data_IF_748289962970
#
_entry.id   IF_748289962970
#
_cell.length_a   1.000
_cell.length_b   1.000
_cell.length_c   1.000
_cell.angle_alpha   90.00
_cell.angle_beta   90.00
_cell.angle_gamma   90.00
#
_symmetry.space_group_name_H-M   'P 1'
#
loop_
_entity.id
_entity.type
_entity.pdbx_description
1 polymer ?
#
# COMPACT_ATOMS: atom_id res chain seq x y z
N UNK A 1 -31.20 57.77 36.59
CA UNK A 1 -30.69 57.52 35.36
C UNK A 1 -29.37 56.46 35.45
N UNK A 2 -29.36 54.96 35.23
CA UNK A 2 -28.51 54.16 34.98
C UNK A 2 -26.95 54.64 35.28
N UNK A 3 -26.95 53.64 36.70
CA UNK A 3 -26.74 52.47 36.70
C UNK A 3 -26.54 51.45 35.57
N UNK A 4 -24.97 51.43 35.25
CA UNK A 4 -23.99 50.64 34.33
C UNK A 4 -23.00 50.63 33.75
N UNK A 5 -21.74 51.09 34.28
CA UNK A 5 -20.47 51.24 34.00
C UNK A 5 -19.63 50.43 34.92
N UNK A 6 -19.98 49.11 35.16
CA UNK A 6 -19.09 48.06 36.19
C UNK A 6 -19.74 46.50 35.72
N UNK A 7 -19.42 46.55 34.80
CA UNK A 7 -19.49 45.09 34.44
C UNK A 7 -19.08 45.04 33.00
N UNK A 8 -17.56 43.90 32.67
CA UNK A 8 -17.10 43.96 31.45
C UNK A 8 -15.73 43.45 31.50
N UNK A 9 -15.11 42.83 32.67
CA UNK A 9 -13.82 42.12 32.44
C UNK A 9 -14.11 41.26 32.46
N UNK A 10 -13.57 40.08 31.24
CA UNK A 10 -13.04 38.98 30.99
C UNK A 10 -13.86 37.97 30.15
N UNK A 11 -13.63 37.19 29.01
CA UNK A 11 -13.81 36.25 28.06
C UNK A 11 -13.25 37.25 26.50
N UNK A 12 -12.26 36.75 25.86
CA UNK A 12 -11.75 35.18 25.38
C UNK A 12 -10.48 35.21 25.33
N UNK A 13 -9.58 35.02 25.74
CA UNK A 13 -8.50 34.15 25.64
C UNK A 13 -8.38 33.20 25.22
N UNK A 14 -8.50 33.26 23.64
CA UNK A 14 -8.48 31.84 22.75
C UNK A 14 -6.94 31.53 22.89
N UNK A 15 -6.75 30.48 23.82
CA UNK A 15 -5.36 30.16 23.72
C UNK A 15 -5.13 28.54 23.59
N UNK A 16 -5.13 29.23 22.10
CA UNK A 16 -4.59 27.98 20.90
C UNK A 16 -3.40 27.53 21.77
N UNK A 17 -3.66 26.08 22.47
CA UNK A 17 -2.41 25.43 22.73
C UNK A 17 -2.16 24.84 21.39
N UNK A 18 -1.37 24.77 21.21
CA UNK A 18 -0.30 23.66 20.00
C UNK A 18 -0.39 22.66 20.86
N UNK A 19 -1.05 21.88 19.99
CA UNK A 19 -1.60 20.40 20.14
C UNK A 19 -0.30 19.63 20.64
N UNK A 20 0.37 19.24 21.64
CA UNK A 20 1.66 18.67 22.26
C UNK A 20 1.92 17.64 20.87
N UNK A 21 3.06 18.46 20.31
CA UNK A 21 4.04 17.59 19.22
C UNK A 21 4.72 16.97 20.41
N UNK A 22 4.70 15.82 20.64
CA UNK A 22 5.36 15.06 21.82
C UNK A 22 5.89 13.78 20.47
N UNK A 23 7.12 13.22 21.16
CA UNK A 23 7.27 12.04 20.67
C UNK A 23 6.95 11.21 21.22
N UNK A 24 5.94 9.66 20.01
CA UNK A 24 4.83 8.74 20.81
C UNK A 24 5.99 7.73 21.16
N UNK A 25 5.31 7.26 21.97
CA UNK A 25 5.91 6.07 22.53
C UNK A 25 5.61 4.80 21.87
N UNK A 26 6.40 3.40 21.85
CA UNK A 26 6.08 2.73 20.68
C UNK A 26 4.76 1.97 20.69
N UNK A 27 3.72 1.48 21.31
CA UNK A 27 3.21 0.93 22.16
C UNK A 27 1.78 2.05 21.26
N UNK A 28 1.39 3.18 21.80
CA UNK A 28 0.78 4.59 21.31
C UNK A 28 1.48 4.84 19.56
N UNK A 29 2.56 4.75 19.00
CA UNK A 29 3.30 4.81 18.12
C UNK A 29 2.22 3.50 17.08
N UNK A 30 2.45 2.61 17.59
CA UNK A 30 1.99 0.84 16.79
C UNK A 30 -0.01 1.28 16.25
N UNK A 31 -0.78 1.44 17.42
CA UNK A 31 -1.79 1.77 18.08
C UNK A 31 -2.41 3.19 16.63
N UNK A 32 -1.71 4.10 16.81
CA UNK A 32 -2.01 5.39 15.75
C UNK A 32 -1.54 4.69 14.55
N UNK A 33 -0.52 4.17 14.01
CA UNK A 33 -0.37 3.55 12.66
C UNK A 33 -1.21 2.25 11.92
N UNK A 34 -1.31 1.82 13.25
CA UNK A 34 -2.40 0.23 12.63
C UNK A 34 -3.79 0.34 11.71
N UNK A 35 -3.63 -0.30 10.91
CA UNK A 35 -5.53 -0.18 10.09
C UNK A 35 -5.47 0.84 9.48
N UNK A 36 -4.11 2.10 9.39
CA UNK A 36 -5.03 3.37 8.57
C UNK A 36 -3.70 3.54 7.29
N UNK A 37 -3.78 4.13 6.50
CA UNK A 37 -3.42 4.74 5.35
C UNK A 37 -2.77 5.76 5.52
N UNK A 38 -1.65 5.78 5.07
CA UNK A 38 -0.52 7.25 5.21
C UNK A 38 -0.33 7.40 3.54
N UNK A 39 0.00 8.85 3.29
CA UNK A 39 1.02 9.02 2.41
C UNK A 39 1.97 9.71 2.83
N UNK A 40 3.54 9.67 2.21
CA UNK A 40 4.33 9.82 3.29
C UNK A 40 5.50 10.58 1.76
N UNK A 41 6.32 11.45 2.68
CA UNK A 41 7.15 12.17 1.67
C UNK A 41 8.53 12.09 2.77
N UNK A 42 9.43 11.89 2.48
CA UNK A 42 10.85 11.38 2.81
C UNK A 42 12.31 12.72 2.18
N UNK A 43 12.76 12.95 3.11
CA UNK A 43 13.74 14.18 3.23
C UNK A 43 14.36 14.14 1.30
N UNK A 44 14.80 13.01 1.33
CA UNK A 44 15.60 12.60 -0.51
C UNK A 44 14.25 12.50 -1.63
N UNK A 45 13.26 12.93 -1.03
CA UNK A 45 12.14 13.34 -2.22
C UNK A 45 11.86 11.99 -2.72
N UNK A 46 11.61 10.95 -1.97
CA UNK A 46 10.99 9.55 -1.61
C UNK A 46 9.82 9.96 -1.28
N UNK A 47 8.48 9.67 -1.99
CA UNK A 47 6.92 9.48 -1.78
C UNK A 47 6.21 8.96 -2.14
N UNK A 48 5.23 8.42 -1.64
CA UNK A 48 3.89 7.66 -1.87
C UNK A 48 2.92 7.34 -1.06
N UNK A 49 2.30 6.11 -1.26
CA UNK A 49 1.25 5.70 -0.38
C UNK A 49 1.40 4.61 -0.01
N UNK A 50 0.66 3.82 1.77
CA UNK A 50 0.83 2.89 2.15
C UNK A 50 -0.61 2.70 3.21
N UNK A 51 -1.02 1.79 3.27
CA UNK A 51 -1.34 1.05 4.43
C UNK A 51 -0.85 0.18 5.41
N UNK A 52 -0.52 0.40 6.20
CA UNK A 52 -0.31 -0.30 8.15
C UNK A 52 -1.27 -0.98 8.10
N UNK A 53 -0.93 -2.54 8.44
CA UNK A 53 -2.02 -3.80 8.56
C UNK A 53 -1.98 -3.68 10.33
N UNK A 54 -2.62 -4.39 11.04
CA UNK A 54 -3.03 -4.58 12.58
C UNK A 54 -2.02 -6.08 12.58
N UNK A 55 -1.62 -6.91 11.98
CA UNK A 55 -0.37 -7.44 12.14
C UNK A 55 0.98 -6.70 11.83
N UNK A 56 1.01 -6.05 11.71
CA UNK A 56 2.24 -4.67 11.78
C UNK A 56 2.65 -5.50 10.19
N UNK A 57 2.07 -5.78 9.31
CA UNK A 57 2.57 -5.82 8.04
C UNK A 57 2.20 -3.88 7.28
N UNK A 58 2.54 -4.13 6.02
CA UNK A 58 2.72 -3.24 5.57
C UNK A 58 2.15 -3.39 3.81
N UNK A 59 1.41 -2.03 2.98
CA UNK A 59 1.39 -2.22 1.72
C UNK A 59 0.94 -1.26 0.72
N UNK A 60 1.49 -0.80 -0.18
CA UNK A 60 1.81 0.60 -0.73
C UNK A 60 2.41 0.79 -1.78
N UNK A 61 2.55 1.92 -2.33
CA UNK A 61 3.36 2.67 -3.88
C UNK A 61 4.27 3.17 -3.39
N UNK A 62 5.89 2.91 -3.91
CA UNK A 62 6.91 4.28 -3.73
C UNK A 62 7.61 4.50 -4.95
N UNK A 63 7.36 5.94 -5.02
CA UNK A 63 7.78 6.57 -6.08
C UNK A 63 9.57 7.17 -5.25
N UNK A 64 11.05 6.52 -5.78
CA UNK A 64 11.93 6.68 -5.19
C UNK A 64 12.20 8.18 -5.72
N UNK A 65 12.90 8.71 -5.11
CA UNK A 65 13.68 10.35 -5.64
C UNK A 65 12.92 11.26 -6.22
N UNK A 66 11.59 10.93 -5.89
CA UNK A 66 10.16 12.23 -6.38
C UNK A 66 10.05 11.72 -8.19
N UNK A 67 10.96 10.87 -8.93
CA UNK A 67 11.12 11.53 -10.28
C UNK A 67 11.17 9.63 -10.96
N UNK A 68 11.34 8.84 -9.83
CA UNK A 68 10.84 7.28 -10.71
C UNK A 68 9.94 7.11 -10.60
N UNK A 69 9.60 5.94 -11.29
CA UNK A 69 8.79 4.60 -11.57
C UNK A 69 7.87 4.23 -10.05
N UNK A 70 6.74 4.60 -10.58
CA UNK A 70 5.79 4.26 -8.86
C UNK A 70 6.19 2.51 -8.35
N UNK A 71 6.78 1.66 -7.35
CA UNK A 71 6.94 0.55 -7.15
C UNK A 71 5.90 0.36 -6.35
N UNK A 72 4.99 -0.86 -6.36
CA UNK A 72 4.10 -1.61 -5.17
C UNK A 72 4.91 -2.29 -4.76
N UNK A 73 4.92 -1.97 -3.40
CA UNK A 73 5.60 -3.08 -2.35
C UNK A 73 5.51 -3.13 -1.48
N UNK A 74 5.13 -4.28 -0.89
CA UNK A 74 4.64 -5.36 -0.09
C UNK A 74 5.32 -6.17 1.34
N UNK A 75 5.31 -5.40 2.99
CA UNK A 75 5.98 -6.05 3.95
C UNK A 75 5.37 -7.36 4.50
N UNK A 76 5.33 -8.51 4.48
CA UNK A 76 4.31 -9.20 5.37
C UNK A 76 3.85 -8.69 6.53
N UNK A 77 3.22 -9.73 7.25
CA UNK A 77 2.70 -9.47 8.72
C UNK A 77 3.79 -9.52 9.55
N UNK A 78 3.52 -9.06 10.89
CA UNK A 78 5.24 -9.22 11.86
C UNK A 78 6.54 -8.24 11.37
N UNK A 79 6.51 -7.72 10.27
CA UNK A 79 7.66 -6.56 9.74
C UNK A 79 7.46 -5.92 10.84
N UNK A 80 6.73 -4.85 11.34
CA UNK A 80 6.86 -4.10 12.00
C UNK A 80 6.86 -4.37 13.44
N UNK A 81 7.49 -4.63 14.21
CA UNK A 81 7.70 -4.38 15.65
C UNK A 81 8.04 -3.74 16.87
N UNK A 82 7.14 -3.38 17.84
CA UNK A 82 7.25 -3.08 18.86
C UNK A 82 8.70 -3.78 19.90
N UNK A 83 9.53 -3.07 20.17
CA UNK A 83 10.88 -3.66 20.99
C UNK A 83 11.51 -2.56 21.63
N UNK A 84 10.73 -2.64 23.07
CA UNK A 84 11.19 -1.78 23.99
C UNK A 84 10.54 -0.06 23.63
N UNK A 85 11.08 1.06 23.64
CA UNK A 85 10.67 1.90 23.16
C UNK A 85 10.23 2.54 21.90
N UNK A 86 10.75 1.80 21.05
CA UNK A 86 10.99 1.88 19.75
C UNK A 86 10.53 0.81 19.10
N UNK A 87 9.68 1.37 17.45
CA UNK A 87 9.17 0.26 16.60
C UNK A 87 10.25 -0.06 15.46
N UNK A 88 10.61 -1.57 15.52
CA UNK A 88 11.58 -1.70 14.57
C UNK A 88 10.63 -3.03 13.34
N UNK A 89 11.77 -2.66 12.05
CA UNK A 89 10.95 -3.68 11.32
C UNK A 89 12.30 -4.57 10.64
N UNK A 90 11.51 -6.16 11.01
CA UNK A 90 12.27 -7.25 10.16
C UNK A 90 11.63 -7.23 9.23
N UNK A 91 12.47 -6.90 8.00
CA UNK A 91 12.16 -7.73 6.84
C UNK A 91 13.30 -8.64 6.83
N UNK A 92 12.60 -9.86 5.62
CA UNK A 92 13.53 -11.05 5.41
C UNK A 92 14.28 -10.84 3.90
N UNK A 93 15.77 -10.41 4.67
CA UNK A 93 16.61 -10.70 3.70
C UNK A 93 17.68 -9.31 3.70
N UNK A 94 17.10 -8.91 5.08
CA UNK A 94 18.17 -7.47 4.94
C UNK A 94 19.24 -7.74 6.55
N UNK A 95 20.14 -7.59 6.83
CA UNK A 95 20.55 -8.23 8.08
C UNK A 95 20.56 -7.43 9.56
N UNK A 96 20.03 -6.31 9.41
CA UNK A 96 19.62 -5.52 10.26
C UNK A 96 18.31 -5.15 10.30
N UNK A 97 17.96 -4.70 11.68
CA UNK A 97 16.26 -4.45 12.12
C UNK A 97 16.10 -2.97 12.20
N UNK A 98 15.80 -1.89 11.05
CA UNK A 98 16.43 -0.95 11.48
C UNK A 98 15.17 -0.38 12.82
N UNK A 99 15.19 0.52 13.59
CA UNK A 99 14.39 0.91 14.34
C UNK A 99 13.81 2.45 14.04
N UNK A 100 12.96 2.73 14.22
CA UNK A 100 11.92 4.03 13.58
C UNK A 100 11.91 4.51 15.64
N UNK A 101 11.87 6.14 15.05
CA UNK A 101 11.58 7.56 16.48
C UNK A 101 10.09 8.04 15.45
N UNK A 102 9.35 7.99 16.14
CA UNK A 102 8.06 8.39 15.40
C UNK A 102 7.19 9.41 16.64
N UNK A 103 7.33 10.32 15.81
CA UNK A 103 7.11 12.03 16.67
C UNK A 103 5.85 12.49 15.77
N UNK A 104 4.51 12.68 16.54
CA UNK A 104 3.42 13.44 16.43
C UNK A 104 3.53 14.40 16.18
N UNK A 105 3.26 14.61 14.93
CA UNK A 105 3.23 16.54 14.18
C UNK A 105 1.71 17.21 14.60
N UNK A 106 0.73 16.27 14.42
CA UNK A 106 -0.45 16.58 14.42
C UNK A 106 -1.34 14.61 14.69
N UNK A 107 -3.11 15.38 15.06
CA UNK A 107 -3.99 14.29 14.67
C UNK A 107 -3.87 12.87 14.02
N UNK A 108 -3.25 13.97 12.88
CA UNK A 108 -3.60 12.97 11.29
C UNK A 108 -1.75 13.00 11.05
N UNK A 109 -1.43 13.37 11.46
CA UNK A 109 0.56 13.34 11.15
C UNK A 109 1.41 12.92 11.98
N UNK A 110 2.38 12.51 11.50
CA UNK A 110 3.53 12.11 12.49
C UNK A 110 4.81 12.24 11.37
N UNK A 111 5.96 12.68 11.89
CA UNK A 111 7.15 12.35 11.31
C UNK A 111 7.96 11.11 12.04
N UNK A 112 8.56 9.85 11.21
CA UNK A 112 9.28 9.19 11.35
C UNK A 112 10.79 9.16 10.37
N UNK A 113 11.79 8.80 11.71
CA UNK A 113 12.87 9.05 11.56
C UNK A 113 13.60 7.05 11.91
N UNK A 114 14.72 7.27 11.28
CA UNK A 114 15.57 5.78 11.70
C UNK A 114 16.23 6.04 12.60
N UNK A 115 16.49 5.46 13.57
CA UNK A 115 17.45 5.48 15.32
C UNK A 115 18.51 5.03 14.59
N UNK A 116 19.39 6.92 15.03
CA UNK A 116 21.03 6.78 14.88
C UNK A 116 21.22 7.54 13.55
N UNK A 117 19.84 7.55 12.61
CA UNK A 117 20.07 8.86 11.29
C UNK A 117 18.95 9.35 11.71
N UNK A 118 19.01 10.80 12.28
CA UNK A 118 17.79 11.88 12.47
C UNK A 118 17.69 12.89 11.33
N UNK A 119 19.12 12.67 10.67
CA UNK A 119 18.31 13.31 9.07
C UNK A 119 17.31 12.50 7.69
N UNK A 120 17.64 11.23 8.27
CA UNK A 120 16.60 10.47 7.17
C UNK A 120 15.18 10.41 7.71
N UNK A 121 14.46 11.21 7.70
CA UNK A 121 12.77 11.44 8.26
C UNK A 121 11.95 11.54 6.82
N UNK A 122 10.81 11.12 7.10
CA UNK A 122 9.64 10.78 6.31
C UNK A 122 8.20 11.48 6.96
N UNK A 123 7.47 12.34 6.71
CA UNK A 123 6.39 13.34 7.25
C UNK A 123 5.22 12.47 6.68
N UNK A 124 4.51 11.67 7.72
CA UNK A 124 3.37 10.75 6.53
C UNK A 124 1.79 11.56 7.36
N UNK A 125 1.11 11.59 6.50
CA UNK A 125 0.07 11.97 6.45
C UNK A 125 -1.26 11.20 6.35
N UNK A 126 -2.26 10.93 7.30
CA UNK A 126 -3.04 10.18 7.12
C UNK A 126 -4.21 10.35 6.41
N UNK A 127 -4.10 9.65 5.08
CA UNK A 127 -4.88 10.17 3.96
C UNK A 127 -6.47 9.36 4.29
N UNK A 128 -7.48 10.17 4.97
CA UNK A 128 -8.56 9.09 5.41
C UNK A 128 -9.31 8.07 4.19
N UNK A 129 -9.56 7.13 4.37
CA UNK A 129 -10.66 6.14 3.27
C UNK A 129 -10.83 6.66 2.24
N UNK A 130 -11.57 8.08 1.94
CA UNK A 130 -12.13 8.55 1.20
C UNK A 130 -11.70 8.94 0.04
N UNK A 131 -9.65 9.24 0.19
CA UNK A 131 -9.20 9.51 -1.04
C UNK A 131 -8.48 8.71 -1.82
N UNK A 132 -8.26 7.71 -1.47
CA UNK A 132 -7.83 6.04 -2.04
C UNK A 132 -9.08 6.07 -2.62
N UNK A 133 -10.76 6.34 -2.32
CA UNK A 133 -11.55 5.53 -2.88
C UNK A 133 -11.64 6.43 -4.78
N UNK A 134 -11.37 8.03 -4.13
CA UNK A 134 -11.10 8.72 -5.27
C UNK A 134 -10.34 8.84 -6.24
N UNK A 135 -9.14 8.18 -6.23
CA UNK A 135 -7.90 8.08 -6.88
C UNK A 135 -8.16 6.63 -7.68
N UNK A 136 -8.80 5.99 -7.02
CA UNK A 136 -9.44 4.59 -8.03
C UNK A 136 -10.84 4.71 -9.04
N UNK A 137 -11.36 5.98 -8.74
CA UNK A 137 -12.63 5.93 -9.35
C UNK A 137 -12.26 6.96 -10.16
N UNK A 138 -11.08 7.87 -10.31
CA UNK A 138 -10.32 8.42 -11.87
C UNK A 138 -9.67 7.66 -12.12
N UNK A 139 -9.11 6.53 -11.84
CA UNK A 139 -8.55 5.57 -12.92
C UNK A 139 -9.24 4.67 -13.50
N UNK A 140 -10.65 4.61 -12.68
CA UNK A 140 -11.43 3.17 -13.90
C UNK A 140 -12.64 4.10 -14.05
N UNK A 141 -12.87 5.72 -14.37
CA UNK A 141 -13.53 6.54 -15.31
C UNK A 141 -12.53 6.54 -16.28
N UNK A 142 -10.88 6.27 -16.17
CA UNK A 142 -10.11 6.32 -17.37
C UNK A 142 -11.15 5.28 -18.56
N UNK A 143 -11.38 5.78 -19.39
CA UNK A 143 -12.28 4.96 -20.64
C UNK A 143 -10.86 3.96 -21.13
N UNK A 144 -10.50 2.71 -21.00
CA UNK A 144 -9.99 2.07 -22.02
C UNK A 144 -10.68 2.24 -23.99
N UNK A 145 -9.81 2.81 -24.32
CA UNK A 145 -10.17 3.61 -25.59
C UNK A 145 -10.96 1.88 -26.18
N UNK A 146 -12.13 2.16 -26.85
CA UNK A 146 -12.55 1.32 -27.49
C UNK A 146 -11.98 1.25 -28.59
N UNK A 147 -11.40 0.20 -28.89
CA UNK A 147 -10.89 -0.48 -30.35
C UNK A 147 -11.74 -0.27 -31.19
N UNK A 148 -12.09 0.93 -32.37
CA UNK A 148 -13.49 0.64 -33.13
C UNK A 148 -13.20 -0.56 -33.58
N UNK A 149 -14.66 -0.97 -34.05
CA UNK A 149 -14.86 -1.91 -35.05
C UNK A 149 -14.49 -1.47 -36.40
N UNK A 150 -13.72 -2.18 -36.61
CA UNK A 150 -13.50 -1.73 -38.02
C UNK A 150 -14.49 -1.96 -39.55
N UNK A 151 -14.85 -0.70 -39.67
CA UNK A 151 -15.40 -0.37 -40.93
C UNK A 151 -14.78 -1.10 -42.22
N UNK A 152 -15.22 -2.58 -42.88
CA UNK A 152 -15.20 -3.12 -44.00
C UNK A 152 -16.14 -1.76 -45.35
N UNK A 153 -15.17 -1.55 -45.58
CA UNK A 153 -15.30 0.13 -47.18
C UNK A 153 -14.03 -0.64 -48.02
N UNK A 154 -14.75 -1.59 -49.04
CA UNK A 154 -14.50 -2.18 -50.06
C UNK A 154 -13.64 -0.70 -50.84
N UNK A 155 -12.55 -0.05 -50.86
CA UNK A 155 -11.98 0.17 -52.08
C UNK A 155 -10.45 0.36 -52.62
N UNK A 156 -10.20 -0.21 -53.74
CA UNK A 156 -9.06 -0.85 -54.45
C UNK A 156 -8.49 0.48 -54.69
N UNK A 157 -7.51 0.62 -54.00
CA UNK A 157 -5.84 1.45 -54.12
C UNK A 157 -4.92 0.58 -54.30
N UNK A 158 -3.73 0.38 -54.73
CA UNK A 158 -2.73 -0.22 -54.90
C UNK A 158 -1.62 0.29 -54.80
N UNK A 159 -0.65 -0.25 -53.78
CA UNK A 159 0.59 -0.10 -53.88
C UNK A 159 1.21 0.57 -52.44
N UNK A 160 2.20 0.41 -51.95
CA UNK A 160 3.37 -0.84 -51.84
C UNK A 160 3.75 -1.06 -50.31
N UNK A 161 3.31 -1.98 -49.71
CA UNK A 161 4.01 -2.65 -48.55
C UNK A 161 5.46 -3.39 -48.95
N UNK A 162 6.38 -2.49 -48.10
CA UNK A 162 7.66 -3.62 -47.99
C UNK A 162 7.21 -4.35 -46.63
N UNK A 163 7.26 -5.40 -47.21
CA UNK A 163 6.97 -6.63 -46.60
C UNK A 163 8.63 -6.44 -45.94
N UNK A 164 9.03 -6.49 -45.00
CA UNK A 164 10.69 -6.89 -44.23
C UNK A 164 9.32 -7.72 -42.72
N UNK A 165 9.30 -8.84 -42.88
CA UNK A 165 9.07 -10.01 -41.59
C UNK A 165 9.16 -10.96 -41.68
N UNK A 166 10.42 -11.55 -41.00
CA UNK A 166 10.30 -12.91 -41.21
C UNK A 166 9.48 -13.94 -40.41
N UNK A 167 9.22 -15.06 -40.96
CA UNK A 167 8.32 -15.82 -40.56
C UNK A 167 8.62 -16.60 -39.23
N UNK A 168 8.65 -16.31 -38.10
CA UNK A 168 8.46 -17.32 -36.94
C UNK A 168 7.21 -18.53 -37.11
N UNK A 169 7.89 -19.78 -37.16
CA UNK A 169 6.74 -21.48 -37.02
C UNK A 169 6.06 -21.56 -36.03
N UNK A 170 4.61 -21.90 -36.50
CA UNK A 170 3.78 -21.91 -36.01
C UNK A 170 4.10 -23.34 -34.85
N UNK A 171 3.65 -23.10 -33.58
CA UNK A 171 3.49 -24.41 -32.54
C UNK A 171 2.41 -25.21 -32.61
N UNK A 172 2.50 -26.29 -33.15
CA UNK A 172 0.61 -27.31 -33.11
C UNK A 172 0.89 -27.69 -31.98
N UNK A 173 -0.10 -26.65 -31.47
CA UNK A 173 -0.86 -27.71 -30.15
C UNK A 173 -1.71 -29.00 -30.04
N UNK A 174 -1.52 -29.72 -29.66
CA UNK A 174 -1.32 -31.04 -29.34
C UNK A 174 -2.82 -30.97 -28.59
N UNK A 175 -4.21 -31.35 -29.34
CA UNK A 175 -5.05 -32.19 -28.49
C UNK A 175 -4.74 -33.14 -27.38
N UNK A 176 -5.39 -32.67 -26.42
CA UNK A 176 -4.99 -34.19 -24.89
C UNK A 176 -6.73 -34.22 -24.60
N UNK A 177 -7.28 -35.43 -25.31
CA UNK A 177 -8.63 -35.74 -24.89
C UNK A 177 -8.36 -35.96 -23.42
N UNK A 178 -10.00 -36.16 -22.69
CA UNK A 178 -10.59 -35.86 -21.46
C UNK A 178 -10.72 -37.41 -21.12
N UNK A 179 -9.75 -37.99 -20.36
CA UNK A 179 -10.15 -39.64 -19.99
C UNK A 179 -11.71 -39.30 -19.19
N UNK A 180 -12.54 -40.91 -19.91
CA UNK A 180 -13.90 -41.18 -19.53
C UNK A 180 -13.49 -41.65 -17.98
N UNK A 181 -14.96 -41.26 -17.56
CA UNK A 181 -15.53 -41.54 -16.45
C UNK A 181 -16.23 -42.68 -16.50
N UNK A 182 -15.29 -44.37 -15.86
CA UNK A 182 -16.56 -45.16 -15.73
C UNK A 182 -15.95 -45.88 -14.17
N UNK A 183 -16.89 -45.83 -13.48
CA UNK A 183 -17.52 -46.08 -12.18
C UNK A 183 -17.48 -48.09 -12.21
N UNK A 184 -16.60 -48.64 -11.55
CA UNK A 184 -17.00 -50.09 -11.11
C UNK A 184 -15.66 -50.36 -9.92
N UNK A 185 -15.43 -50.51 -8.58
CA UNK A 185 -16.83 -51.69 -8.22
C UNK A 185 -16.33 -51.48 -6.75
N UNK A 186 -16.79 -50.99 -5.56
CA UNK A 186 -17.10 -51.62 -4.29
C UNK A 186 -15.73 -52.12 -3.10
N UNK A 187 -15.65 -52.32 -2.28
CA UNK A 187 -15.24 -52.48 -0.78
C UNK A 187 -14.04 -53.56 -0.95
N UNK A 188 -13.24 -52.98 0.05
CA UNK A 188 -12.50 -53.72 1.26
C UNK A 188 -11.55 -53.30 2.59
N UNK A 189 -12.13 -52.88 3.54
CA UNK A 189 -11.24 -52.74 4.60
C UNK A 189 -9.83 -51.54 4.42
N UNK A 190 -9.90 -50.51 5.34
CA UNK A 190 -10.06 -50.74 6.77
C UNK A 190 -9.11 -51.56 7.57
N UNK A 191 -7.92 -51.40 7.25
CA UNK A 191 -6.79 -52.25 8.44
C UNK A 191 -5.56 -51.73 7.64
N UNK A 192 -4.90 -50.06 8.27
CA UNK A 192 -3.54 -50.11 8.24
C UNK A 192 -3.82 -49.00 9.99
N UNK A 193 -3.75 -49.30 11.16
CA UNK A 193 -3.84 -48.39 12.45
C UNK A 193 -3.10 -49.95 12.96
N UNK A 194 -1.54 -49.60 13.21
CA UNK A 194 -1.28 -50.46 14.59
C UNK A 194 -0.03 -51.65 13.86
N UNK A 195 1.19 -51.46 13.62
CA UNK A 195 2.10 -52.12 14.60
C UNK A 195 3.50 -51.30 14.19
N UNK A 196 4.32 -50.55 14.96
CA UNK A 196 5.04 -51.81 15.91
C UNK A 196 5.56 -51.69 16.99
N UNK A 197 4.98 -51.97 18.57
CA UNK A 197 5.85 -52.71 19.55
C UNK A 197 6.65 -53.66 18.90
#
# INVERSE_FOLDING_TARGET
MFARFVYGALMAGATVLPAVAGSMNADEARKFVAGKVFAFTCFDGTKGAGRVFDDGGAAGAVQFSGSGPNRFMRLPGNTLQVRGQSICASIKGIPFDPCFNLDKTSERSFRGSVSGMGFAYCDFRHHGAGQMMMARALSRSQPRSLQAPGTRQADASRHTEVTSRVPTPRVEAARLDPPKVEASKVEAASELRRSTD
#
